data_IF_002702756943
#
_entry.id   IF_002702756943
#
_cell.length_a   1.000
_cell.length_b   1.000
_cell.length_c   1.000
_cell.angle_alpha   90.00
_cell.angle_beta   90.00
_cell.angle_gamma   90.00
#
_symmetry.space_group_name_H-M   'P 1'
#
loop_
_entity.id
_entity.type
_entity.pdbx_description
1 polymer ?
#
# COMPACT_ATOMS: atom_id res chain seq x y z
N UNK A 1 -20.53 -24.82 19.10
CA UNK A 1 -18.90 -25.02 19.07
C UNK A 1 -18.14 -25.33 17.88
N UNK A 2 -17.68 -24.22 17.09
CA UNK A 2 -16.96 -24.81 15.99
C UNK A 2 -15.81 -24.38 15.51
N UNK A 3 -14.63 -24.70 15.96
CA UNK A 3 -13.09 -24.46 15.61
C UNK A 3 -12.52 -23.83 15.15
N UNK A 4 -12.29 -22.56 15.27
CA UNK A 4 -11.51 -21.44 14.55
C UNK A 4 -10.07 -22.04 13.61
N UNK A 5 -10.18 -22.29 12.35
CA UNK A 5 -8.88 -22.67 12.33
C UNK A 5 -7.81 -21.43 12.34
N UNK A 6 -7.01 -21.03 12.79
CA UNK A 6 -6.29 -20.02 13.03
C UNK A 6 -5.04 -19.98 11.70
N UNK A 7 -5.27 -18.93 10.48
CA UNK A 7 -3.97 -19.23 9.26
C UNK A 7 -3.04 -18.02 10.19
N UNK A 8 -2.34 -18.41 10.98
CA UNK A 8 -0.77 -17.90 11.54
C UNK A 8 0.24 -17.75 10.34
N UNK A 9 -0.18 -16.68 10.03
CA UNK A 9 1.22 -16.18 8.74
C UNK A 9 1.93 -15.49 9.02
N UNK A 10 3.19 -15.67 9.41
CA UNK A 10 4.19 -14.94 9.95
C UNK A 10 4.75 -13.62 9.13
N UNK A 11 3.45 -12.98 8.77
CA UNK A 11 3.95 -11.35 8.17
C UNK A 11 3.10 -10.83 8.89
N UNK A 12 3.37 -10.03 10.24
CA UNK A 12 2.66 -9.09 10.84
C UNK A 12 3.27 -7.62 11.01
N UNK A 13 3.79 -7.19 9.77
CA UNK A 13 4.54 -5.82 9.28
C UNK A 13 3.68 -5.54 8.16
N UNK A 14 3.19 -5.39 7.33
CA UNK A 14 2.97 -5.15 6.19
C UNK A 14 1.37 -4.74 6.30
N UNK A 15 1.18 -5.70 7.13
CA UNK A 15 -0.89 -5.55 7.16
C UNK A 15 -0.81 -4.49 7.81
N UNK A 16 -0.25 -4.20 9.61
CA UNK A 16 -0.41 -3.66 10.23
C UNK A 16 -0.19 -1.84 9.99
N UNK A 17 0.65 -2.11 8.76
CA UNK A 17 0.82 -0.46 8.24
C UNK A 17 -0.25 0.11 6.73
N UNK A 18 -0.16 -1.25 6.58
CA UNK A 18 -1.36 -1.21 4.95
C UNK A 18 -3.10 -0.76 5.86
N UNK A 19 -3.26 -0.37 6.97
CA UNK A 19 -4.43 -0.54 7.46
C UNK A 19 -4.86 0.94 7.94
N UNK A 20 -3.92 1.74 7.71
CA UNK A 20 -4.05 3.17 8.27
C UNK A 20 -4.92 4.14 6.95
N UNK A 21 -5.91 4.28 7.74
CA UNK A 21 -6.65 5.34 7.50
C UNK A 21 -7.54 5.66 6.45
N UNK A 22 -8.53 6.65 6.84
CA UNK A 22 -9.93 6.99 5.73
C UNK A 22 -9.87 8.16 4.89
N UNK A 23 -10.61 7.93 3.93
CA UNK A 23 -11.40 8.90 3.18
C UNK A 23 -11.71 10.80 3.75
N UNK A 24 -11.61 12.17 2.81
CA UNK A 24 -12.15 12.99 3.40
C UNK A 24 -13.65 13.06 4.03
N UNK A 25 -14.06 13.43 5.18
CA UNK A 25 -14.70 14.43 5.40
C UNK A 25 -15.02 14.17 7.00
N UNK A 26 -14.11 13.36 7.98
CA UNK A 26 -13.92 13.16 9.87
C UNK A 26 -13.50 13.21 10.23
N UNK A 27 -12.25 14.36 10.08
CA UNK A 27 -11.35 14.31 11.08
C UNK A 27 -10.08 14.24 10.22
N UNK A 28 -9.76 15.30 8.89
CA UNK A 28 -8.61 15.76 8.70
C UNK A 28 -9.16 17.43 9.68
N UNK A 29 -7.61 17.63 10.42
CA UNK A 29 -8.03 19.22 10.39
C UNK A 29 -7.05 19.90 9.35
N UNK A 30 -6.50 19.75 8.41
CA UNK A 30 -6.20 20.34 7.37
C UNK A 30 -6.56 20.26 5.58
N UNK A 31 -7.07 18.92 5.48
CA UNK A 31 -7.67 19.17 4.20
C UNK A 31 -6.71 17.97 2.94
N UNK A 32 -5.77 17.15 3.85
CA UNK A 32 -4.51 16.92 3.24
C UNK A 32 -5.52 15.02 3.04
N UNK A 33 -5.47 14.56 1.61
CA UNK A 33 -5.36 12.99 1.67
C UNK A 33 -4.70 12.08 1.84
N UNK A 34 -3.39 12.50 1.70
CA UNK A 34 -2.33 11.29 1.52
C UNK A 34 -1.20 11.80 2.87
N UNK A 35 -0.72 12.81 3.43
CA UNK A 35 0.26 13.11 4.35
C UNK A 35 -0.28 14.58 4.89
N UNK A 36 -0.48 14.76 5.96
CA UNK A 36 -0.02 15.71 7.36
C UNK A 36 0.50 15.73 8.07
N UNK A 37 1.38 16.66 8.60
CA UNK A 37 2.36 16.31 9.72
C UNK A 37 1.39 16.37 11.20
N UNK A 38 -0.07 16.50 11.16
CA UNK A 38 -0.86 16.15 12.08
C UNK A 38 -0.81 14.94 12.75
N UNK A 39 -1.90 14.26 11.15
CA UNK A 39 -2.47 13.14 11.52
C UNK A 39 -1.69 11.79 10.46
N UNK A 40 -0.67 12.01 9.74
CA UNK A 40 0.02 11.25 9.09
C UNK A 40 -0.34 10.44 8.25
N UNK A 41 -1.09 8.94 8.28
CA UNK A 41 -1.78 8.15 7.19
C UNK A 41 -3.08 8.93 7.35
N UNK A 42 -3.52 9.64 8.20
CA UNK A 42 -5.01 9.78 9.00
C UNK A 42 -5.71 8.92 9.97
N UNK A 43 -6.84 8.82 10.44
CA UNK A 43 -7.47 8.26 11.54
C UNK A 43 -7.79 6.71 11.53
N UNK A 44 -7.79 5.38 12.26
CA UNK A 44 -8.19 4.41 11.98
C UNK A 44 -9.61 3.75 11.47
N UNK A 45 -9.85 2.91 10.68
CA UNK A 45 -10.80 1.97 10.25
C UNK A 45 -10.69 0.44 10.54
N UNK A 46 -11.27 0.07 12.12
CA UNK A 46 -11.15 -1.09 12.70
C UNK A 46 -12.20 -2.03 11.77
N UNK A 47 -13.05 -1.49 10.61
CA UNK A 47 -14.06 -1.97 9.89
C UNK A 47 -13.87 -2.39 8.61
N UNK A 48 -12.89 -1.62 8.01
CA UNK A 48 -12.52 -1.91 6.90
C UNK A 48 -11.16 -2.47 6.69
N UNK A 49 -10.18 -3.05 7.98
CA UNK A 49 -9.32 -3.23 8.83
C UNK A 49 -10.02 -4.44 8.38
N UNK A 50 -10.97 -4.91 8.93
CA UNK A 50 -11.54 -6.23 9.23
C UNK A 50 -12.20 -6.97 7.90
N UNK A 51 -12.68 -6.37 7.00
CA UNK A 51 -12.88 -6.29 5.75
C UNK A 51 -11.71 -6.70 4.62
N UNK A 52 -10.67 -5.77 4.61
CA UNK A 52 -9.42 -6.03 3.95
C UNK A 52 -8.53 -7.98 4.40
N UNK A 53 -8.88 -7.97 5.67
CA UNK A 53 -8.25 -8.84 6.29
C UNK A 53 -9.28 -10.23 6.07
N UNK A 54 -10.10 -10.44 5.83
CA UNK A 54 -11.11 -10.78 5.03
C UNK A 54 -11.55 -10.99 3.96
N UNK A 55 -10.85 -10.30 2.89
CA UNK A 55 -10.72 -10.56 1.46
C UNK A 55 -12.32 -10.19 0.99
N UNK A 56 -12.73 -8.94 2.29
CA UNK A 56 -13.68 -8.19 1.32
C UNK A 56 -13.52 -7.13 1.14
N UNK A 57 -14.06 -6.68 -0.43
CA UNK A 57 -13.95 -5.57 -0.83
C UNK A 57 -12.55 -4.94 -0.84
N UNK A 58 -11.79 -5.60 -0.57
CA UNK A 58 -10.33 -5.61 -0.96
C UNK A 58 -9.65 -6.88 -0.43
N UNK A 59 -7.90 -6.92 -0.59
CA UNK A 59 -7.20 -7.86 -0.41
C UNK A 59 -5.65 -7.12 0.21
N UNK A 60 -4.82 -8.08 0.55
CA UNK A 60 -3.84 -8.10 0.92
C UNK A 60 -2.60 -9.20 0.90
N UNK A 61 -1.60 -8.64 1.04
CA UNK A 61 -0.33 -9.45 0.38
C UNK A 61 0.94 -9.08 0.94
N UNK A 62 2.02 -9.87 1.16
CA UNK A 62 3.31 -9.65 0.83
C UNK A 62 4.46 -10.49 -0.10
N UNK A 63 5.50 -10.39 0.03
CA UNK A 63 6.56 -11.13 -0.86
C UNK A 63 8.00 -10.07 -0.37
N UNK A 64 9.15 -11.47 -0.37
CA UNK A 64 10.73 -10.73 -0.38
C UNK A 64 10.72 -10.06 -1.20
N UNK A 65 11.33 -8.86 -1.23
CA UNK A 65 11.80 -7.86 -1.86
C UNK A 65 13.12 -7.29 -2.07
N UNK A 66 13.86 -7.57 -3.11
CA UNK A 66 15.55 -6.86 -3.01
C UNK A 66 15.74 -5.85 -4.32
N UNK A 67 17.22 -6.03 -4.11
CA UNK A 67 17.66 -5.06 -5.25
C UNK A 67 17.81 -5.69 -6.27
N UNK A 68 17.85 -7.15 -6.17
CA UNK A 68 17.66 -7.55 -7.86
C UNK A 68 16.21 -8.10 -8.46
N UNK A 69 15.39 -7.29 -7.47
CA UNK A 69 13.42 -7.40 -8.34
C UNK A 69 14.02 -6.61 -9.40
N UNK A 70 12.65 -6.85 -10.20
CA UNK A 70 12.59 -5.84 -11.53
C UNK A 70 12.36 -4.70 -11.28
N UNK A 71 12.53 -3.51 -11.90
CA UNK A 71 12.23 -2.05 -12.05
C UNK A 71 11.09 -1.76 -11.46
N UNK A 72 9.95 -2.69 -12.41
CA UNK A 72 8.76 -2.88 -11.92
C UNK A 72 8.06 -3.96 -11.77
N UNK A 73 7.34 -4.14 -10.53
CA UNK A 73 6.73 -5.30 -10.11
C UNK A 73 5.15 -5.02 -10.00
N UNK A 74 4.49 -6.45 -10.66
CA UNK A 74 3.40 -6.63 -10.34
C UNK A 74 3.00 -7.01 -9.11
N UNK A 75 2.38 -6.38 -8.00
CA UNK A 75 2.03 -6.31 -6.56
C UNK A 75 0.65 -7.43 -6.08
N UNK A 76 -0.14 -6.52 -7.25
CA UNK A 76 -1.71 -7.62 -7.27
C UNK A 76 -2.43 -7.00 -8.19
N UNK A 77 -3.55 -8.01 -8.47
CA UNK A 77 -4.79 -7.91 -9.90
C UNK A 77 -5.71 -6.83 -8.55
N UNK A 78 -6.31 -6.09 -9.19
CA UNK A 78 -7.72 -5.36 -8.61
C UNK A 78 -9.16 -5.33 -9.52
N UNK A 79 -10.10 -6.11 -8.84
CA UNK A 79 -11.21 -6.25 -9.83
C UNK A 79 -12.18 -4.78 -9.85
N UNK A 80 -11.96 -3.54 -9.84
CA UNK A 80 -12.07 -2.45 -9.69
C UNK A 80 -13.19 -1.99 -10.63
N UNK A 81 -14.49 -1.22 -10.04
CA UNK A 81 -15.89 -0.57 -10.55
C UNK A 81 -15.83 0.61 -10.80
N UNK A 82 -15.65 1.24 -12.13
CA UNK A 82 -16.15 2.83 -12.18
C UNK A 82 -16.83 3.57 -11.37
N UNK A 83 -16.35 4.77 -10.68
CA UNK A 83 -16.81 5.32 -9.98
C UNK A 83 -16.97 4.98 -8.29
N UNK A 84 -16.08 4.27 -8.00
CA UNK A 84 -16.01 3.70 -6.78
C UNK A 84 -14.52 4.08 -6.38
N UNK A 85 -14.32 4.30 -5.14
CA UNK A 85 -13.35 4.98 -4.91
C UNK A 85 -12.41 3.38 -4.23
N UNK A 86 -10.96 3.31 -4.47
CA UNK A 86 -9.77 3.03 -4.03
C UNK A 86 -8.91 3.60 -3.21
N UNK A 87 -8.58 2.92 -2.29
CA UNK A 87 -7.15 3.21 -1.42
C UNK A 87 -6.32 2.47 -1.59
N UNK A 88 -5.18 2.65 -1.89
CA UNK A 88 -3.98 1.23 -1.84
C UNK A 88 -3.27 1.76 -1.39
N UNK A 89 -2.45 0.68 -1.04
CA UNK A 89 -0.97 1.25 -0.35
C UNK A 89 0.53 -0.05 -0.46
N UNK A 90 1.51 0.68 -0.03
CA UNK A 90 2.55 -0.62 0.01
C UNK A 90 3.26 -0.05 1.25
N UNK A 91 3.75 -0.90 2.09
CA UNK A 91 5.20 -0.88 2.99
C UNK A 91 6.19 -1.92 2.86
N UNK A 92 7.61 -1.28 3.24
CA UNK A 92 8.61 -2.16 2.88
C UNK A 92 9.40 -2.11 4.58
N UNK A 93 10.16 -2.92 4.68
CA UNK A 93 11.10 -2.86 5.43
C UNK A 93 12.60 -1.84 5.39
N UNK A 94 13.24 -0.92 6.04
CA UNK A 94 14.48 -0.52 5.79
C UNK A 94 15.84 -1.29 6.29
N UNK A 95 16.68 -1.38 5.97
CA UNK A 95 18.03 -2.14 6.38
C UNK A 95 18.44 -1.12 7.90
N UNK A 96 18.46 -1.39 9.05
CA UNK A 96 19.15 -0.44 9.74
C UNK A 96 20.71 -0.29 9.40
N UNK A 97 20.90 -1.24 8.80
CA UNK A 97 23.23 -1.20 8.09
C UNK A 97 23.03 -0.38 7.11
N UNK A 98 21.91 0.08 6.58
CA UNK A 98 22.75 0.89 5.62
C UNK A 98 22.83 2.39 6.03
N UNK A 99 24.00 2.62 5.21
CA UNK A 99 25.11 3.72 5.98
C UNK A 99 24.17 5.52 5.98
N UNK A 100 22.78 5.83 5.34
CA UNK A 100 21.98 6.49 5.66
C UNK A 100 21.07 6.27 6.35
N UNK A 101 20.87 5.16 7.09
CA UNK A 101 19.29 4.96 7.41
C UNK A 101 18.51 6.03 8.48
N UNK A 102 19.71 7.20 9.07
CA UNK A 102 19.34 8.22 9.89
C UNK A 102 18.25 9.59 8.92
N UNK A 103 19.15 9.19 7.52
CA UNK A 103 18.24 10.28 5.92
C UNK A 103 17.42 9.88 5.56
N UNK A 104 17.36 8.91 5.21
CA UNK A 104 16.66 8.27 4.16
C UNK A 104 16.35 6.60 3.97
N UNK A 105 15.49 6.19 3.82
CA UNK A 105 15.46 4.72 3.29
C UNK A 105 16.37 4.05 2.51
N UNK A 106 16.73 2.68 3.28
CA UNK A 106 17.47 1.95 2.26
C UNK A 106 17.09 2.05 0.66
N UNK A 107 15.84 1.81 0.71
CA UNK A 107 15.40 1.62 -1.06
C UNK A 107 14.00 2.45 -0.94
N UNK A 108 13.93 2.97 -2.21
CA UNK A 108 13.25 3.71 -2.57
C UNK A 108 11.93 3.69 -3.51
N UNK A 109 10.62 2.83 -3.67
CA UNK A 109 9.89 2.19 -3.58
C UNK A 109 8.99 2.96 -4.08
N UNK A 110 7.95 3.44 -5.16
CA UNK A 110 7.02 4.03 -5.41
C UNK A 110 5.41 3.24 -5.88
N UNK A 111 4.48 3.54 -5.33
CA UNK A 111 3.33 2.97 -6.01
C UNK A 111 2.66 3.48 -7.07
N UNK A 112 2.09 2.44 -8.18
CA UNK A 112 1.56 2.97 -9.00
C UNK A 112 0.24 2.06 -9.40
N UNK A 113 -0.64 2.79 -9.64
CA UNK A 113 -2.15 1.94 -10.07
C UNK A 113 -2.20 2.33 -11.20
N UNK A 114 -1.99 0.97 -12.16
CA UNK A 114 -2.85 1.31 -13.69
C UNK A 114 -4.10 0.65 -14.13
N UNK A 115 -4.47 1.35 -15.67
CA UNK A 115 -6.06 0.77 -16.20
C UNK A 115 -6.09 -0.44 -16.24
N UNK A 116 -7.28 -1.31 -17.10
CA UNK A 116 -7.41 -2.46 -18.17
C UNK A 116 -6.05 -1.97 -19.42
N UNK A 117 -6.07 -1.04 -19.69
CA UNK A 117 -5.35 -0.81 -21.07
C UNK A 117 -3.39 -0.75 -20.70
N UNK A 118 -3.08 -0.66 -19.39
CA UNK A 118 -1.81 -0.30 -18.70
C UNK A 118 -1.50 0.79 -18.03
N UNK A 119 -1.97 2.12 -18.66
CA UNK A 119 -2.37 2.92 -18.57
C UNK A 119 -2.12 3.62 -16.91
N UNK A 120 -0.64 4.39 -16.57
CA UNK A 120 -0.47 4.28 -14.93
C UNK A 120 -1.89 5.60 -14.81
N UNK A 121 -2.91 5.36 -13.94
CA UNK A 121 -4.10 6.15 -13.76
C UNK A 121 -3.47 6.93 -11.94
N UNK A 122 -3.27 6.70 -11.29
CA UNK A 122 -2.55 7.30 -9.93
C UNK A 122 -1.32 6.68 -9.37
N UNK A 123 -0.59 7.37 -8.73
CA UNK A 123 0.98 6.77 -8.31
C UNK A 123 0.95 7.99 -6.84
N UNK A 124 2.01 7.26 -6.41
CA UNK A 124 3.01 7.80 -5.02
C UNK A 124 4.06 7.60 -4.89
N UNK A 125 5.18 9.08 -4.86
CA UNK A 125 6.38 9.11 -5.44
C UNK A 125 7.54 9.55 -4.25
N UNK A 126 6.82 9.38 -2.96
CA UNK A 126 7.73 9.96 -2.21
C UNK A 126 9.18 9.43 -1.41
N UNK A 127 10.26 10.27 -1.22
CA UNK A 127 11.53 9.75 -0.81
C UNK A 127 12.15 9.17 -0.06
N UNK A 128 11.24 9.53 1.19
CA UNK A 128 11.46 9.18 3.00
C UNK A 128 10.91 8.33 3.23
N UNK A 129 9.34 8.21 2.85
CA UNK A 129 8.76 7.20 3.48
C UNK A 129 9.13 5.75 3.25
N UNK A 130 8.80 4.88 4.33
CA UNK A 130 8.72 3.59 4.16
C UNK A 130 7.63 2.72 3.71
N UNK A 131 6.85 3.46 2.88
CA UNK A 131 4.98 3.53 2.45
C UNK A 131 4.93 4.67 1.32
N UNK A 132 3.64 4.08 0.80
CA UNK A 132 3.48 4.61 -0.12
C UNK A 132 1.80 4.92 -0.02
N UNK A 133 0.84 5.56 -0.79
CA UNK A 133 -0.29 5.44 -0.21
C UNK A 133 -1.06 6.60 -1.76
N UNK A 134 -2.08 5.77 -2.38
CA UNK A 134 -2.65 5.89 -3.57
C UNK A 134 -4.19 5.93 -2.78
N UNK A 135 -5.32 7.35 -3.25
CA UNK A 135 -6.67 7.25 -3.17
C UNK A 135 -6.64 7.90 -4.72
N UNK A 136 -8.15 7.04 -5.02
CA UNK A 136 -8.55 7.66 -6.51
C UNK A 136 -10.14 7.52 -6.32
N UNK A 137 -10.78 8.12 -7.16
CA UNK A 137 -11.97 7.79 -8.27
C UNK A 137 -11.66 7.08 -8.89
N UNK A 138 -12.23 5.39 -9.54
CA UNK A 138 -12.03 4.90 -10.36
C UNK A 138 -12.62 5.49 -11.73
N UNK A 139 -11.84 5.48 -12.82
CA UNK A 139 -12.41 5.65 -14.17
C UNK A 139 -13.27 4.71 -15.11
N UNK A 140 -12.83 3.70 -14.77
CA UNK A 140 -13.10 2.60 -15.95
C UNK A 140 -13.14 1.20 -15.20
N UNK A 141 -14.21 0.36 -15.60
CA UNK A 141 -14.82 -0.98 -14.86
C UNK A 141 -13.87 -2.16 -15.51
N UNK A 142 -12.70 -2.63 -14.68
CA UNK A 142 -11.92 -3.69 -15.09
C UNK A 142 -11.41 -4.65 -14.22
N UNK A 143 -10.24 -4.85 -14.54
CA UNK A 143 -9.07 -5.63 -14.11
C UNK A 143 -7.81 -4.73 -14.00
N UNK A 144 -7.81 -3.56 -12.98
CA UNK A 144 -6.60 -2.85 -12.49
C UNK A 144 -5.33 -3.68 -11.77
N UNK A 145 -4.10 -3.21 -12.18
CA UNK A 145 -2.80 -3.75 -11.92
C UNK A 145 -2.26 -2.60 -10.43
N UNK A 146 -2.05 -3.21 -9.16
CA UNK A 146 -1.37 -2.29 -8.83
C UNK A 146 0.56 -2.79 -8.28
N UNK A 147 1.24 -1.69 -8.99
CA UNK A 147 2.20 -2.35 -9.48
C UNK A 147 3.76 -0.87 -8.24
N UNK A 148 4.73 -1.97 -7.74
CA UNK A 148 5.74 -1.29 -7.39
C UNK A 148 6.90 -1.16 -7.73
N UNK A 149 7.21 0.54 -8.07
CA UNK A 149 8.71 0.78 -9.16
C UNK A 149 9.74 1.28 -8.08
N UNK A 150 10.89 0.75 -8.34
CA UNK A 150 12.19 1.14 -7.93
C UNK A 150 12.99 2.32 -8.16
N UNK A 151 12.78 3.33 -7.64
CA UNK A 151 13.55 4.30 -7.93
C UNK A 151 14.62 4.43 -7.66
N UNK A 152 15.23 4.03 -6.78
CA UNK A 152 16.35 3.71 -6.04
C UNK A 152 16.48 2.55 -4.89
N UNK A 153 17.88 1.55 -5.27
CA UNK A 153 17.89 0.63 -3.91
C UNK A 153 19.30 0.92 -3.85
N UNK A 154 19.82 0.96 -2.54
CA UNK A 154 21.13 1.29 -2.00
C UNK A 154 21.20 -0.15 -1.44
N UNK A 155 20.36 -0.63 -0.34
CA UNK A 155 20.63 -1.84 -0.10
C UNK A 155 19.19 -2.00 0.56
N UNK A 156 18.77 -3.76 0.27
CA UNK A 156 17.52 -4.82 -0.36
C UNK A 156 17.22 -4.73 1.22
N UNK A 157 15.85 -4.19 1.28
CA UNK A 157 14.65 -4.50 1.63
C UNK A 157 14.74 -5.56 2.05
N UNK A 158 14.23 -6.64 2.75
CA UNK A 158 14.22 -8.28 3.18
C UNK A 158 12.18 -8.37 2.58
N UNK A 159 11.72 -7.48 3.08
CA UNK A 159 9.79 -7.57 2.85
C UNK A 159 9.14 -6.24 2.33
N UNK A 160 8.22 -6.91 1.56
CA UNK A 160 7.59 -6.01 0.80
C UNK A 160 5.97 -6.48 1.11
N UNK A 161 5.03 -5.66 1.85
CA UNK A 161 3.62 -5.60 1.58
C UNK A 161 2.92 -4.41 1.02
N UNK A 162 1.70 -5.40 0.60
CA UNK A 162 0.66 -4.29 0.22
C UNK A 162 -0.62 -4.67 1.06
N UNK A 163 -1.94 -3.48 0.65
CA UNK A 163 -3.10 -3.85 0.77
C UNK A 163 -4.08 -2.45 -0.28
N UNK A 164 -5.23 -3.18 -0.31
CA UNK A 164 -6.59 -1.92 -1.07
C UNK A 164 -7.76 -2.60 -0.52
N UNK A 165 -8.43 -1.72 -0.82
CA UNK A 165 -10.19 -1.67 -0.52
C UNK A 165 -10.87 -0.49 -1.38
N UNK A 166 -11.68 -1.26 -1.59
CA UNK A 166 -12.56 -0.23 -2.73
C UNK A 166 -14.17 -0.41 -1.85
N UNK A 167 -14.94 0.54 -2.34
CA UNK A 167 -16.22 0.82 -1.78
C UNK A 167 -17.20 1.14 -2.59
#
# INVERSE_FOLDING_TARGET
MARRRAARAHHPGAAHRALRQRHAGCSNIQGASRLSDLDGAGGIRADYADDVSMHVHGNWGGMAYGCETAYETTVAFMQLTAGKKVRAVIAWDTDPDYASYDMQPSADLDLRIKDPAGTVIQQSVSWDNTYEIVELIVGTTGLHTMAVSKARCGLSPRWLGWAWFTQ
#
